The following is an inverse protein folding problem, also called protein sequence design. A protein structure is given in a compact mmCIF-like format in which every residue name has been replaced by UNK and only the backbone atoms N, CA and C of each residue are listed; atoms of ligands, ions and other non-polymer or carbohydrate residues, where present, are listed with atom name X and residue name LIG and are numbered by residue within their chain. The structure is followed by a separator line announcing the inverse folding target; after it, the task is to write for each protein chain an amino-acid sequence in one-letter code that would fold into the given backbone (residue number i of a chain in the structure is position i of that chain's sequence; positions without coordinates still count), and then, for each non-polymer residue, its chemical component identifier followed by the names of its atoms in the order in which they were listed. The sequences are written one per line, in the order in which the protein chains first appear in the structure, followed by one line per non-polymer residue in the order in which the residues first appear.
data_IF_077201676979
#
_entry.id   IF_077201676979
#
_cell.length_a   1.000
_cell.length_b   1.000
_cell.length_c   1.000
_cell.angle_alpha   90.00
_cell.angle_beta   90.00
_cell.angle_gamma   90.00
#
_symmetry.space_group_name_H-M   'P 1'
#
loop_
_entity.id
_entity.type
_entity.pdbx_description
1 polymer ?
#
# COMPACT_ATOMS: atom_id res chain seq x y z
N UNK A 1 1.30 19.83 11.57
CA UNK A 1 2.72 19.52 11.09
C UNK A 1 3.64 20.07 11.21
N UNK A 2 3.88 21.12 10.86
CA UNK A 2 5.11 21.77 11.01
C UNK A 2 5.61 22.07 12.94
N UNK A 3 4.72 22.24 13.76
CA UNK A 3 4.81 22.16 15.30
C UNK A 3 5.56 20.72 15.82
N UNK A 4 5.29 20.11 14.90
CA UNK A 4 5.82 18.60 15.44
C UNK A 4 7.48 18.29 14.71
N UNK A 5 7.84 18.71 13.81
CA UNK A 5 9.30 18.45 12.95
C UNK A 5 10.24 18.52 14.51
N UNK A 6 11.20 17.37 14.34
CA UNK A 6 11.85 17.19 15.23
C UNK A 6 13.60 18.04 14.85
N UNK A 7 14.28 18.50 15.23
CA UNK A 7 15.59 18.79 14.66
C UNK A 7 16.02 18.15 14.27
N UNK A 8 16.80 18.12 13.15
CA UNK A 8 17.97 17.22 12.55
C UNK A 8 16.55 16.09 11.41
N UNK A 9 15.12 16.56 11.32
CA UNK A 9 14.06 15.33 10.79
C UNK A 9 13.93 16.58 9.68
N UNK A 10 13.20 16.02 8.16
CA UNK A 10 12.86 16.56 7.56
C UNK A 10 11.48 16.45 7.02
N UNK A 11 9.95 17.06 7.04
CA UNK A 11 8.90 15.98 6.40
C UNK A 11 9.45 14.94 5.11
N UNK A 12 8.90 13.94 5.17
CA UNK A 12 8.97 13.11 3.87
C UNK A 12 7.69 12.60 3.46
N UNK A 13 6.86 12.32 3.71
CA UNK A 13 4.85 11.89 3.10
C UNK A 13 4.24 12.34 4.42
N UNK A 14 2.88 12.21 3.66
CA UNK A 14 1.96 12.40 4.21
C UNK A 14 1.06 11.45 3.43
N UNK A 15 -0.05 10.07 4.51
CA UNK A 15 -0.49 9.71 4.00
C UNK A 15 -1.97 9.48 4.22
N UNK A 16 -2.58 9.10 3.62
CA UNK A 16 -4.10 9.43 3.94
C UNK A 16 -5.00 10.56 3.57
N UNK A 17 -4.40 11.02 2.93
CA UNK A 17 -5.05 12.81 2.69
C UNK A 17 -5.37 13.00 1.37
N UNK A 18 -6.29 13.25 1.04
CA UNK A 18 -7.24 14.04 1.94
C UNK A 18 -7.71 12.84 3.04
N UNK A 19 -8.47 13.11 3.84
CA UNK A 19 -9.39 12.19 4.75
C UNK A 19 -10.55 12.19 4.82
N UNK A 20 -11.69 11.01 4.35
CA UNK A 20 -12.92 11.32 4.26
C UNK A 20 -13.14 10.59 6.21
N UNK A 21 -13.91 11.31 6.80
CA UNK A 21 -13.61 10.80 8.15
C UNK A 21 -15.18 9.84 8.49
N UNK A 22 -14.91 8.62 8.91
CA UNK A 22 -16.28 7.51 8.94
C UNK A 22 -16.36 7.67 10.36
N UNK A 23 -17.58 6.63 10.77
CA UNK A 23 -17.99 6.14 12.15
C UNK A 23 -16.72 5.62 12.88
N UNK A 24 -15.89 4.77 11.96
CA UNK A 24 -14.97 3.90 12.29
C UNK A 24 -13.76 4.52 12.56
N UNK A 25 -13.55 5.20 14.13
CA UNK A 25 -12.46 6.22 14.52
C UNK A 25 -11.20 5.48 14.09
N UNK A 26 -11.05 4.08 14.31
CA UNK A 26 -9.49 3.18 14.08
C UNK A 26 -8.99 3.69 12.65
N UNK A 27 -9.91 3.49 11.83
CA UNK A 27 -9.84 3.68 10.36
C UNK A 27 -9.76 5.33 9.77
N UNK A 28 -9.92 6.20 10.61
CA UNK A 28 -9.50 7.67 10.40
C UNK A 28 -8.14 7.78 10.88
N UNK A 29 -7.38 7.61 10.00
CA UNK A 29 -5.51 7.67 10.40
C UNK A 29 -5.23 8.84 9.16
N UNK A 30 -4.34 9.50 9.41
CA UNK A 30 -3.09 10.24 8.85
C UNK A 30 -2.05 9.70 9.53
N UNK A 31 -1.40 9.59 8.55
CA UNK A 31 0.24 8.99 8.55
C UNK A 31 1.56 10.27 8.22
N UNK A 32 2.19 10.84 9.08
CA UNK A 32 3.09 11.63 8.85
C UNK A 32 4.25 11.09 9.14
N UNK A 33 4.99 11.27 7.78
CA UNK A 33 6.79 10.88 8.02
C UNK A 33 7.69 11.50 7.54
N UNK A 34 8.11 11.30 8.48
CA UNK A 34 9.52 12.81 8.41
C UNK A 34 10.87 11.60 8.81
N UNK A 35 11.98 12.11 7.45
CA UNK A 35 13.44 11.47 7.52
C UNK A 35 14.09 12.16 8.13
N UNK A 36 15.27 11.46 8.51
CA UNK A 36 16.57 12.42 9.30
C UNK A 36 16.98 12.99 8.17
N UNK A 37 17.43 14.09 8.08
CA UNK A 37 18.22 15.07 7.60
C UNK A 37 20.22 14.38 7.84
N UNK A 38 20.45 13.53 6.73
CA UNK A 38 21.93 12.95 6.66
C UNK A 38 22.50 14.44 6.34
N UNK A 39 23.96 14.38 7.05
CA UNK A 39 25.09 15.43 7.02
C UNK A 39 25.84 15.14 6.68
N UNK A 40 27.11 15.97 6.01
CA UNK A 40 28.31 15.60 5.81
C UNK A 40 29.03 16.64 6.03
N UNK A 41 30.30 16.73 6.46
CA UNK A 41 31.13 17.81 7.05
C UNK A 41 31.62 18.54 5.26
N UNK A 42 31.67 19.84 5.19
CA UNK A 42 32.30 20.20 4.15
C UNK A 42 33.32 19.99 3.38
N UNK A 43 34.34 19.89 4.21
CA UNK A 43 35.41 19.54 3.78
C UNK A 43 35.61 18.37 4.36
N UNK A 44 35.64 17.08 3.55
CA UNK A 44 35.52 15.15 4.60
C UNK A 44 37.29 14.99 5.21
N UNK A 45 38.24 15.73 4.53
CA UNK A 45 39.87 16.22 5.08
C UNK A 45 39.73 16.11 6.49
N UNK A 46 38.52 17.24 7.19
CA UNK A 46 38.81 18.21 8.27
C UNK A 46 38.09 17.13 9.45
N UNK A 47 38.11 17.83 10.20
CA UNK A 47 37.19 17.68 11.77
C UNK A 47 36.71 18.39 11.30
N UNK A 48 34.76 18.21 11.93
CA UNK A 48 33.94 18.86 11.98
C UNK A 48 33.81 20.21 13.27
N UNK A 49 34.12 21.22 12.86
CA UNK A 49 33.89 23.12 13.45
C UNK A 49 33.55 23.39 12.66
N UNK A 50 33.69 24.78 13.39
CA UNK A 50 33.17 25.97 13.14
C UNK A 50 33.71 26.10 11.85
N UNK A 51 34.92 25.97 11.21
CA UNK A 51 35.18 26.11 10.12
C UNK A 51 35.18 24.79 8.75
N UNK A 52 34.89 24.12 10.06
CA UNK A 52 34.29 22.60 8.38
C UNK A 52 32.86 22.34 9.42
N UNK A 53 31.93 23.36 9.16
CA UNK A 53 30.58 22.89 9.95
C UNK A 53 29.71 21.38 8.38
N UNK A 54 28.85 21.03 9.74
CA UNK A 54 28.01 19.70 8.45
C UNK A 54 27.07 20.39 7.14
N UNK A 55 27.15 19.81 6.50
CA UNK A 55 26.15 20.73 5.25
C UNK A 55 25.19 19.30 5.15
N UNK A 56 23.72 19.30 5.26
CA UNK A 56 23.10 18.70 4.35
C UNK A 56 23.71 17.61 3.20
N UNK A 57 23.39 16.45 3.09
CA UNK A 57 23.46 15.92 1.63
C UNK A 57 22.39 15.95 1.05
N UNK A 58 22.74 16.04 -0.20
CA UNK A 58 21.49 15.97 -1.13
C UNK A 58 20.86 14.66 -1.19
N UNK A 59 19.76 13.94 -0.77
CA UNK A 59 19.33 13.07 -0.23
C UNK A 59 18.22 12.38 -2.42
N UNK A 60 18.43 11.61 -2.54
CA UNK A 60 17.94 10.85 -3.50
C UNK A 60 16.98 9.78 -3.00
N UNK A 61 16.84 9.54 -1.83
CA UNK A 61 15.54 8.79 -1.63
C UNK A 61 14.53 9.03 -1.65
N UNK A 62 13.80 8.18 -2.15
CA UNK A 62 12.59 8.49 -2.60
C UNK A 62 11.64 7.14 -1.77
N UNK A 63 10.29 6.94 -2.07
CA UNK A 63 9.91 5.75 -1.82
C UNK A 63 8.43 5.36 -2.75
N UNK A 64 8.15 4.46 -2.17
CA UNK A 64 6.71 3.60 -2.84
C UNK A 64 5.54 3.62 -1.19
N UNK A 65 4.27 3.56 -1.79
CA UNK A 65 3.32 3.16 -0.87
C UNK A 65 3.00 2.17 -1.15
N UNK A 66 2.06 1.71 -0.32
CA UNK A 66 1.99 0.17 -0.63
C UNK A 66 0.37 -0.05 0.09
N UNK A 67 -0.36 0.35 -0.31
CA UNK A 67 -1.96 0.56 -0.10
C UNK A 67 -2.77 -1.07 -0.09
N UNK A 68 -3.47 -1.41 0.92
CA UNK A 68 -4.15 -2.46 1.47
C UNK A 68 -5.46 -2.08 1.37
N UNK A 69 -6.34 -3.42 0.61
CA UNK A 69 -8.08 -2.99 -0.04
C UNK A 69 -8.30 -4.43 0.52
N UNK A 70 -9.33 -4.19 1.45
CA UNK A 70 -10.16 -5.52 1.81
C UNK A 70 -11.84 -5.04 1.52
N UNK A 71 -12.21 -6.25 0.29
CA UNK A 71 -13.57 -6.11 -0.62
C UNK A 71 -13.50 -4.71 -1.04
N UNK A 72 -12.69 -3.68 -1.49
CA UNK A 72 -12.45 -2.79 -1.89
C UNK A 72 -12.07 -1.39 -1.10
N UNK A 73 -12.39 -1.81 0.18
CA UNK A 73 -12.33 -0.44 0.95
C UNK A 73 -10.60 -0.65 1.89
N UNK A 74 -10.21 0.62 1.43
CA UNK A 74 -8.78 0.63 1.85
C UNK A 74 -9.01 0.70 3.56
N UNK A 75 -7.47 -0.47 3.73
CA UNK A 75 -7.20 0.09 5.70
C UNK A 75 -6.21 1.02 5.42
N UNK A 76 -6.44 1.61 6.07
CA UNK A 76 -5.69 3.40 6.33
C UNK A 76 -4.66 2.84 7.52
N UNK A 77 -4.75 1.93 8.18
CA UNK A 77 -4.37 1.48 9.33
C UNK A 77 -2.90 0.76 9.17
N UNK A 78 -3.58 0.19 7.75
CA UNK A 78 -2.33 -0.77 6.81
C UNK A 78 -1.67 -0.34 6.32
N UNK A 79 -2.05 1.11 5.42
CA UNK A 79 -1.10 1.73 4.34
C UNK A 79 -0.29 2.14 4.72
N UNK A 80 1.08 1.28 4.44
CA UNK A 80 2.37 1.87 4.71
C UNK A 80 3.58 2.60 3.75
N UNK A 81 4.29 3.30 4.22
CA UNK A 81 5.22 4.00 3.21
C UNK A 81 6.83 3.40 3.04
N UNK A 82 7.65 2.73 2.26
CA UNK A 82 8.57 2.23 2.27
C UNK A 82 9.57 3.33 1.26
N UNK A 83 10.76 3.21 2.05
CA UNK A 83 11.71 4.23 1.45
C UNK A 83 12.84 3.35 0.84
N UNK A 84 13.09 4.03 -0.64
CA UNK A 84 14.12 3.62 -1.35
C UNK A 84 14.63 4.38 -1.96
N UNK A 85 15.52 4.40 -3.08
CA UNK A 85 16.53 5.03 -3.97
C UNK A 85 15.55 5.02 -5.42
N UNK A 86 15.57 6.28 -5.92
CA UNK A 86 14.90 6.19 -6.88
C UNK A 86 15.83 5.50 -8.30
N UNK A 87 14.68 4.98 -9.51
CA UNK A 87 15.03 4.21 -9.81
C UNK A 87 15.04 2.76 -9.82
N UNK A 88 15.15 2.47 -8.58
CA UNK A 88 14.62 1.09 -7.89
C UNK A 88 13.59 0.71 -8.40
N UNK A 89 13.35 -1.02 -8.97
CA UNK A 89 12.27 -2.02 -9.39
C UNK A 89 11.45 -2.59 -8.45
N UNK A 90 10.44 -2.29 -8.13
CA UNK A 90 9.77 -2.84 -7.13
C UNK A 90 8.75 -3.99 -8.12
N UNK A 91 9.04 -5.38 -7.10
CA UNK A 91 8.07 -6.25 -8.14
C UNK A 91 7.33 -7.15 -7.32
N UNK A 92 6.48 -8.62 -7.01
CA UNK A 92 5.71 -8.58 -6.37
C UNK A 92 6.88 -9.61 -5.18
N UNK A 93 7.76 -10.23 -5.85
CA UNK A 93 8.92 -10.64 -4.89
C UNK A 93 9.08 -9.80 -3.81
N UNK A 94 9.99 -8.88 -4.26
CA UNK A 94 9.92 -7.66 -3.42
C UNK A 94 8.98 -7.53 -2.55
N UNK A 95 7.35 -7.56 -2.91
CA UNK A 95 6.71 -7.15 -1.88
C UNK A 95 6.06 -8.18 -0.93
N UNK A 96 6.22 -9.79 -1.25
CA UNK A 96 5.74 -10.93 -1.01
C UNK A 96 5.72 -10.91 0.31
N UNK A 97 6.36 -10.43 1.43
CA UNK A 97 6.65 -10.20 2.81
C UNK A 97 5.15 -9.64 3.47
N UNK A 98 5.25 -8.02 2.53
CA UNK A 98 4.17 -7.33 2.89
C UNK A 98 2.85 -7.84 3.07
N UNK A 99 2.58 -8.27 1.37
CA UNK A 99 1.50 -8.90 1.21
C UNK A 99 1.39 -10.05 2.33
N UNK A 100 2.02 -11.67 2.54
CA UNK A 100 1.86 -11.97 3.37
C UNK A 100 1.55 -11.49 5.34
N UNK A 101 2.01 -10.65 5.20
CA UNK A 101 2.06 -9.89 6.97
C UNK A 101 0.50 -9.44 7.23
N UNK A 102 0.07 -9.03 5.92
CA UNK A 102 -1.26 -8.20 5.65
C UNK A 102 -1.99 -9.20 5.21
N UNK A 103 -1.95 -10.15 5.22
CA UNK A 103 -3.12 -10.85 5.00
C UNK A 103 -3.71 -11.61 6.73
N UNK A 104 -5.51 -11.01 6.05
CA UNK A 104 -6.02 -11.35 7.64
C UNK A 104 -6.45 -12.39 7.24
N UNK A 105 -7.64 -12.92 8.39
CA UNK A 105 -8.04 -13.92 8.88
C UNK A 105 -9.17 -13.87 7.74
N UNK A 106 -9.83 -14.70 6.77
CA UNK A 106 -11.15 -14.75 6.50
C UNK A 106 -10.58 -14.27 4.74
N UNK A 107 -9.86 -13.46 4.68
CA UNK A 107 -9.27 -13.02 3.37
C UNK A 107 -8.20 -13.78 2.40
N UNK A 108 -8.40 -13.58 1.52
CA UNK A 108 -7.13 -13.77 0.52
C UNK A 108 -6.54 -13.12 -0.33
N UNK A 109 -5.80 -12.84 -1.01
CA UNK A 109 -5.19 -12.08 -1.95
C UNK A 109 -5.92 -12.39 -3.19
N UNK A 110 -6.20 -11.14 -3.74
CA UNK A 110 -6.87 -11.08 -5.06
C UNK A 110 -6.75 -10.54 -6.08
N UNK A 111 -5.71 -9.55 -5.79
CA UNK A 111 -4.64 -9.11 -6.92
C UNK A 111 -3.99 -7.90 -6.54
N UNK A 112 -2.35 -7.89 -7.17
CA UNK A 112 -2.13 -6.64 -6.78
C UNK A 112 -1.24 -5.92 -8.06
N UNK A 113 -1.96 -4.34 -7.95
CA UNK A 113 -1.50 -3.56 -9.09
C UNK A 113 -0.57 -3.10 -9.16
N UNK A 114 0.00 -2.35 -10.43
CA UNK A 114 1.14 -1.39 -10.24
C UNK A 114 2.63 -1.93 -10.17
N UNK A 115 2.52 -3.36 -10.02
CA UNK A 115 3.71 -4.09 -10.26
C UNK A 115 4.25 -4.65 -11.40
N UNK A 116 5.09 -4.88 -12.39
CA UNK A 116 6.22 -4.17 -11.74
C UNK A 116 6.31 -2.53 -11.24
N UNK A 117 6.68 -1.95 -10.52
CA UNK A 117 6.57 -0.06 -10.44
C UNK A 117 7.92 0.37 -10.23
N UNK A 118 8.85 1.14 -11.42
CA UNK A 118 9.97 1.51 -11.77
C UNK A 118 9.71 2.94 -10.76
N UNK A 119 10.47 3.43 -9.33
CA UNK A 119 10.74 4.45 -8.09
C UNK A 119 10.89 5.56 -9.25
N UNK A 120 9.97 6.34 -9.01
CA UNK A 120 10.23 8.07 -9.69
C UNK A 120 10.13 9.04 -8.22
N UNK A 121 10.82 10.26 -8.50
CA UNK A 121 11.13 11.10 -7.67
C UNK A 121 9.80 11.30 -6.75
N UNK A 122 8.54 11.34 -7.47
CA UNK A 122 7.32 11.89 -6.96
C UNK A 122 7.02 10.59 -6.44
N UNK A 123 6.81 9.95 -5.12
CA UNK A 123 6.27 9.57 -3.83
C UNK A 123 4.56 9.29 -4.07
N UNK A 124 3.92 10.38 -4.57
CA UNK A 124 2.78 10.36 -4.72
C UNK A 124 2.34 9.23 -5.95
N UNK A 125 2.69 9.30 -7.13
CA UNK A 125 3.02 8.88 -7.93
C UNK A 125 3.13 7.10 -7.59
N UNK A 126 4.20 6.65 -7.01
CA UNK A 126 4.73 5.69 -6.40
C UNK A 126 3.99 4.86 -5.67
N UNK A 127 2.76 4.14 -6.46
CA UNK A 127 1.69 3.61 -5.44
C UNK A 127 1.31 2.14 -5.98
N UNK A 128 1.90 1.16 -4.99
CA UNK A 128 1.20 0.03 -5.03
C UNK A 128 -0.08 -0.38 -4.42
N UNK A 129 -1.00 -1.30 -5.18
CA UNK A 129 -2.40 -1.49 -4.29
C UNK A 129 -2.50 -2.97 -4.54
N UNK A 130 -2.67 -3.43 -3.12
CA UNK A 130 -2.85 -4.97 -2.92
C UNK A 130 -4.33 -4.91 -2.53
N UNK A 131 -4.96 -6.09 -3.71
CA UNK A 131 -6.53 -6.45 -3.19
C UNK A 131 -6.57 -7.70 -2.14
N UNK A 132 -6.94 -7.90 -1.55
CA UNK A 132 -8.30 -8.98 -0.85
C UNK A 132 -9.39 -9.37 -1.25
N UNK A 133 -9.71 -10.07 -0.65
CA UNK A 133 -11.05 -10.91 -1.06
C UNK A 133 -11.77 -11.64 0.23
N UNK A 134 -13.08 -11.49 0.50
CA UNK A 134 -13.34 -12.35 1.72
C UNK A 134 -13.50 -13.88 1.32
N UNK A 135 -13.08 -14.90 2.09
CA UNK A 135 -12.93 -15.67 1.47
C UNK A 135 -14.95 -16.17 1.76
N UNK A 136 -15.13 -16.55 0.65
CA UNK A 136 -16.64 -17.23 0.62
C UNK A 136 -16.76 -18.60 1.35
N UNK A 137 -17.80 -18.45 2.13
CA UNK A 137 -18.08 -19.97 3.07
C UNK A 137 -19.23 -20.08 2.76
N UNK A 138 -19.70 -21.57 2.38
CA UNK A 138 -21.06 -22.07 2.57
C UNK A 138 -21.08 -23.05 3.52
N UNK A 139 -21.99 -22.72 4.40
CA UNK A 139 -22.34 -23.46 5.72
C UNK A 139 -22.67 -25.13 5.09
N UNK A 140 -22.18 -26.27 5.33
CA UNK A 140 -22.58 -27.60 5.35
C UNK A 140 -22.78 -28.33 6.37
N UNK A 141 -23.85 -29.43 6.03
CA UNK A 141 -23.99 -30.27 6.89
C UNK A 141 -22.88 -30.77 6.64
N UNK A 142 -22.70 -31.63 8.20
CA UNK A 142 -21.46 -32.89 7.88
C UNK A 142 -21.97 -34.16 7.51
N UNK A 143 -23.53 -34.35 7.47
CA UNK A 143 -23.59 -35.80 7.43
C UNK A 143 -24.65 -35.53 5.51
N UNK A 144 -24.52 -34.40 5.30
CA UNK A 144 -25.05 -34.10 3.76
C UNK A 144 -24.18 -32.73 3.04
N UNK A 145 -23.44 -32.81 2.35
CA UNK A 145 -22.76 -31.77 2.27
C UNK A 145 -22.89 -30.96 0.87
N UNK A 146 -24.14 -31.08 0.35
CA UNK A 146 -24.85 -30.73 -0.72
C UNK A 146 -25.67 -29.74 -0.35
N UNK A 147 -26.11 -29.98 1.37
CA UNK A 147 -27.27 -29.01 1.90
C UNK A 147 -26.71 -28.12 2.69
N UNK A 148 -27.11 -26.72 2.31
CA UNK A 148 -26.83 -25.78 3.50
C UNK A 148 -27.99 -25.72 4.47
N UNK A 149 -26.76 -26.17 5.38
CA UNK A 149 -27.33 -25.81 7.10
C UNK A 149 -27.19 -24.76 7.86
N UNK A 150 -27.88 -24.47 9.04
CA UNK A 150 -28.19 -23.65 9.75
C UNK A 150 -26.34 -23.24 10.10
N UNK A 151 -26.55 -21.65 11.22
CA UNK A 151 -25.20 -20.65 11.18
C UNK A 151 -24.11 -21.49 12.60
N UNK A 152 -24.83 -22.27 12.87
CA UNK A 152 -24.27 -22.92 13.63
C UNK A 152 -23.65 -24.52 13.31
N UNK A 153 -23.14 -24.44 12.01
CA UNK A 153 -22.07 -25.77 11.45
C UNK A 153 -21.05 -24.81 10.70
N UNK A 154 -19.82 -26.04 10.74
CA UNK A 154 -18.81 -25.72 10.20
C UNK A 154 -18.64 -24.88 8.88
N UNK A 155 -18.03 -24.22 7.97
CA UNK A 155 -17.70 -23.69 7.04
C UNK A 155 -16.47 -24.24 6.05
N UNK A 156 -17.45 -24.42 4.77
CA UNK A 156 -16.65 -25.04 3.63
C UNK A 156 -16.20 -23.64 2.69
N UNK A 157 -15.03 -23.31 2.40
CA UNK A 157 -14.27 -22.32 1.50
C UNK A 157 -14.97 -22.83 0.28
N UNK A 158 -15.68 -22.10 -0.26
CA UNK A 158 -16.39 -21.86 -1.52
C UNK A 158 -15.28 -20.83 -2.92
N UNK A 159 -15.40 -21.68 -3.75
CA UNK A 159 -14.70 -20.96 -5.04
C UNK A 159 -15.52 -19.84 -5.59
N UNK A 160 -15.57 -18.45 -5.40
CA UNK A 160 -16.18 -17.67 -5.88
C UNK A 160 -16.14 -17.44 -7.25
N UNK A 161 -16.33 -17.60 -7.98
CA UNK A 161 -17.10 -17.25 -9.62
C UNK A 161 -16.35 -15.71 -9.76
N UNK A 162 -15.93 -14.97 -8.79
CA UNK A 162 -15.69 -13.46 -8.78
C UNK A 162 -14.60 -13.31 -9.69
N UNK A 163 -14.53 -12.40 -10.77
CA UNK A 163 -13.38 -11.99 -11.10
C UNK A 163 -13.32 -10.76 -11.58
N UNK A 164 -11.83 -10.07 -12.40
CA UNK A 164 -12.42 -8.62 -12.47
C UNK A 164 -11.58 -7.90 -13.13
N UNK A 165 -11.77 -6.77 -13.69
CA UNK A 165 -10.79 -6.20 -14.87
C UNK A 165 -10.34 -4.72 -14.34
N UNK A 166 -8.94 -4.41 -14.71
CA UNK A 166 -8.19 -3.37 -14.39
C UNK A 166 -8.83 -2.40 -15.52
N UNK A 167 -9.19 -1.33 -14.90
CA UNK A 167 -9.07 0.05 -15.22
C UNK A 167 -7.41 0.94 -14.84
N UNK A 168 -6.65 0.84 -16.33
CA UNK A 168 -5.57 1.73 -16.20
C UNK A 168 -6.25 3.15 -17.09
N UNK A 169 -5.95 4.03 -16.28
CA UNK A 169 -5.77 5.63 -16.93
C UNK A 169 -4.06 6.26 -17.51
N UNK A 170 -4.52 6.95 -18.79
CA UNK A 170 -3.50 7.04 -19.32
C UNK A 170 -3.38 8.55 -19.79
N UNK A 171 -2.35 9.34 -19.18
CA UNK A 171 -2.34 10.67 -19.63
C UNK A 171 -0.76 10.94 -20.36
N UNK A 172 -1.26 11.83 -21.52
CA UNK A 172 0.18 11.69 -22.26
C UNK A 172 0.92 9.97 -22.42
N UNK A 173 0.06 9.19 -22.65
CA UNK A 173 0.84 8.03 -22.76
C UNK A 173 1.59 7.17 -21.68
N UNK A 174 1.56 7.85 -20.65
CA UNK A 174 1.81 7.60 -19.09
C UNK A 174 0.70 7.16 -18.23
N UNK A 175 1.04 6.03 -17.57
CA UNK A 175 -0.17 5.31 -16.68
C UNK A 175 -0.51 5.94 -15.39
N UNK A 176 -1.48 6.80 -15.22
CA UNK A 176 -1.89 7.06 -13.90
C UNK A 176 -2.35 5.95 -12.81
N UNK A 177 -0.69 5.91 -12.18
CA UNK A 177 -0.83 4.36 -11.11
C UNK A 177 -1.90 4.58 -9.99
N UNK A 178 -1.85 5.82 -9.71
CA UNK A 178 -2.70 6.07 -8.36
C UNK A 178 -4.74 6.07 -8.64
N UNK A 179 -4.77 6.52 -10.24
CA UNK A 179 -5.93 6.07 -10.35
C UNK A 179 -6.44 5.08 -10.98
N UNK A 180 -5.63 4.16 -10.97
CA UNK A 180 -5.53 2.78 -11.94
C UNK A 180 -6.50 1.91 -11.14
N UNK A 181 -7.54 1.37 -11.13
CA UNK A 181 -8.58 0.59 -10.30
C UNK A 181 -8.75 -0.90 -10.88
N UNK A 182 -9.18 -1.21 -9.77
CA UNK A 182 -9.93 -3.15 -10.18
C UNK A 182 -11.61 -3.00 -10.02
N UNK A 183 -11.91 -3.50 -10.97
CA UNK A 183 -13.76 -3.66 -10.81
C UNK A 183 -13.80 -5.09 -10.91
N UNK A 184 -14.31 -5.28 -10.15
CA UNK A 184 -15.12 -7.00 -9.68
C UNK A 184 -15.98 -7.24 -10.45
N UNK A 185 -16.35 -8.22 -10.91
CA UNK A 185 -17.48 -8.56 -11.61
C UNK A 185 -16.98 -10.08 -11.79
N UNK A 186 -18.21 -10.66 -12.03
CA UNK A 186 -18.81 -12.51 -12.26
C UNK A 186 -18.00 -12.86 -13.51
N UNK A 187 -17.58 -14.10 -13.51
CA UNK A 187 -17.18 -14.53 -14.45
C UNK A 187 -18.12 -14.73 -15.50
N UNK A 188 -17.41 -14.47 -17.03
CA UNK A 188 -18.46 -14.36 -18.30
C UNK A 188 -19.27 -12.99 -18.71
N UNK A 189 -19.46 -12.16 -17.36
CA UNK A 189 -19.95 -11.03 -17.67
C UNK A 189 -19.56 -10.13 -18.58
N UNK A 190 -20.51 -8.98 -19.48
CA UNK A 190 -19.79 -8.67 -20.52
C UNK A 190 -19.65 -7.00 -19.79
N UNK A 191 -18.92 -6.28 -20.24
CA UNK A 191 -18.36 -4.92 -20.17
C UNK A 191 -18.61 -4.20 -20.77
#
# INVERSE_FOLDING_TARGET
IENNTLGGYKLFTVLNVPLIVSKDVENNVIKVHYKKIETRPTNPDMPVGPDNPEVPVEDNDTGYKVEYYYDNEIDNVRTEVIVVEKDTVITEETISENIENNTIEGYKLFITLNVPLKISEDIDNNVIKVHYRKIAVKPVDPDNPDVPVDPEDPDIPVETEETGYRLEYYYDDEIDNVRTEVIVVNKGEVI
#
